data_IF_833713606749
#
_entry.id   IF_833713606749
#
_cell.length_a   1.000
_cell.length_b   1.000
_cell.length_c   1.000
_cell.angle_alpha   90.00
_cell.angle_beta   90.00
_cell.angle_gamma   90.00
#
_symmetry.space_group_name_H-M   'P 1'
#
loop_
_entity.id
_entity.type
_entity.pdbx_description
1 polymer ?
#
# COMPACT_ATOMS: atom_id res chain seq x y z
N UNK A 1 2.75 -9.96 -9.82
CA UNK A 1 2.40 -8.97 -10.77
C UNK A 1 0.68 -9.18 -11.43
N UNK A 2 -0.15 -8.23 -11.50
CA UNK A 2 -1.23 -8.39 -12.00
C UNK A 2 -1.26 -7.68 -13.49
N UNK A 3 -1.92 -8.61 -14.12
CA UNK A 3 -1.69 -8.09 -15.72
C UNK A 3 -3.15 -7.11 -16.10
N UNK A 4 -2.47 -5.80 -16.61
CA UNK A 4 -3.78 -4.64 -16.89
C UNK A 4 -5.00 -5.10 -17.75
N UNK A 5 -4.72 -6.25 -18.81
CA UNK A 5 -6.25 -7.43 -19.28
C UNK A 5 -6.81 -7.63 -17.95
N UNK A 6 -6.37 -8.49 -16.92
CA UNK A 6 -7.02 -8.68 -15.60
C UNK A 6 -7.68 -7.66 -14.92
N UNK A 7 -7.03 -6.43 -14.63
CA UNK A 7 -7.68 -5.55 -13.97
C UNK A 7 -8.53 -4.82 -14.71
N UNK A 8 -8.77 -4.85 -16.26
CA UNK A 8 -9.30 -4.02 -17.15
C UNK A 8 -10.96 -4.90 -16.93
N UNK A 9 -10.96 -6.07 -16.52
CA UNK A 9 -11.82 -7.12 -16.65
C UNK A 9 -12.87 -6.54 -15.12
N UNK A 10 -11.86 -6.84 -14.47
CA UNK A 10 -12.46 -6.77 -12.85
C UNK A 10 -12.62 -5.20 -12.02
N UNK A 11 -12.40 -4.30 -13.49
CA UNK A 11 -12.76 -2.82 -12.71
C UNK A 11 -13.19 -2.15 -13.98
N UNK A 12 -14.49 -1.67 -13.15
CA UNK A 12 -15.26 -0.56 -14.46
C UNK A 12 -15.67 0.74 -13.57
N UNK A 13 -14.85 2.47 -14.12
CA UNK A 13 -14.04 1.98 -15.13
C UNK A 13 -12.99 1.31 -14.64
N UNK A 14 -12.34 0.83 -16.36
CA UNK A 14 -10.70 0.83 -15.86
C UNK A 14 -9.64 1.67 -15.23
N UNK A 15 -9.07 1.23 -14.32
CA UNK A 15 -7.56 2.27 -13.67
C UNK A 15 -6.96 2.57 -15.37
N UNK A 16 -6.33 3.39 -15.69
CA UNK A 16 -5.28 3.60 -16.46
C UNK A 16 -4.21 2.64 -16.55
N UNK A 17 -2.88 2.03 -17.72
CA UNK A 17 -2.23 1.70 -17.54
C UNK A 17 -1.43 1.77 -16.38
N UNK A 18 -0.53 2.72 -16.64
CA UNK A 18 0.28 3.29 -16.27
C UNK A 18 0.34 3.38 -14.17
N UNK A 19 -0.85 2.97 -13.80
CA UNK A 19 -1.34 3.35 -12.14
C UNK A 19 -1.37 1.34 -12.03
N UNK A 20 -1.92 0.63 -13.23
CA UNK A 20 -1.10 -0.63 -13.12
C UNK A 20 0.14 -1.23 -12.72
N UNK A 21 0.73 -0.45 -13.84
CA UNK A 21 1.94 -0.69 -13.72
C UNK A 21 2.85 0.00 -12.82
N UNK A 22 2.59 1.06 -12.00
CA UNK A 22 2.99 1.79 -10.87
C UNK A 22 2.88 0.75 -9.45
N UNK A 23 1.76 0.40 -9.72
CA UNK A 23 1.20 -0.70 -8.48
C UNK A 23 2.19 -1.88 -8.33
N UNK A 24 2.17 -2.66 -9.91
CA UNK A 24 3.07 -3.56 -9.76
C UNK A 24 4.36 -3.51 -9.24
N UNK A 25 4.88 -1.80 -9.66
CA UNK A 25 6.12 -1.84 -9.34
C UNK A 25 6.49 -1.51 -8.10
N UNK A 26 5.39 -0.99 -7.36
CA UNK A 26 5.90 -0.42 -6.01
C UNK A 26 5.41 -1.55 -5.04
N UNK A 27 4.64 -2.88 -5.11
CA UNK A 27 4.13 -4.02 -5.07
C UNK A 27 5.51 -4.94 -5.20
N UNK A 28 6.26 -5.26 -6.28
CA UNK A 28 7.43 -5.94 -6.29
C UNK A 28 8.48 -5.14 -5.23
N UNK A 29 8.37 -4.02 -5.38
CA UNK A 29 9.72 -3.25 -4.69
C UNK A 29 9.80 -3.72 -2.81
N UNK A 30 8.15 -3.22 -2.60
CA UNK A 30 7.78 -3.45 -0.68
C UNK A 30 8.12 -4.66 -0.45
N UNK A 31 7.63 -5.82 -1.18
CA UNK A 31 7.54 -7.75 -1.32
C UNK A 31 9.01 -8.03 -1.31
N UNK A 32 10.12 -8.05 -2.15
CA UNK A 32 10.96 -7.74 -2.21
C UNK A 32 12.12 -7.14 -1.19
N UNK A 33 11.62 -5.90 -0.19
CA UNK A 33 12.24 -5.83 0.55
C UNK A 33 12.67 -6.96 2.22
N UNK A 34 13.93 -6.89 2.35
CA UNK A 34 14.20 -8.24 3.28
C UNK A 34 13.58 -8.13 4.20
N UNK A 35 13.05 -7.02 4.89
CA UNK A 35 12.35 -6.94 6.68
C UNK A 35 10.99 -7.12 6.22
N UNK A 36 10.23 -7.20 4.81
CA UNK A 36 8.81 -7.50 4.43
C UNK A 36 8.56 -9.13 4.93
N UNK A 37 7.59 -9.01 6.03
CA UNK A 37 7.15 -10.51 6.01
C UNK A 37 5.88 -10.87 5.14
N UNK A 38 6.47 -11.74 4.42
CA UNK A 38 5.22 -12.36 3.73
C UNK A 38 4.71 -14.13 3.89
N UNK A 39 4.07 -14.06 5.51
CA UNK A 39 3.96 -15.47 5.99
C UNK A 39 2.51 -15.47 6.11
N UNK A 40 1.84 -16.77 6.15
CA UNK A 40 0.35 -16.56 6.34
C UNK A 40 -0.15 -15.62 7.37
N UNK A 41 1.28 -16.61 8.54
CA UNK A 41 0.92 -15.34 10.02
C UNK A 41 1.87 -14.26 9.92
N UNK A 42 1.88 -13.15 9.70
CA UNK A 42 2.67 -12.14 9.84
C UNK A 42 3.17 -11.46 11.25
N UNK A 43 1.99 -11.44 11.83
CA UNK A 43 2.07 -10.72 13.18
C UNK A 43 3.31 -11.01 14.29
N UNK A 44 3.63 -12.48 14.28
CA UNK A 44 4.30 -13.29 15.05
C UNK A 44 5.92 -13.06 15.08
N UNK A 45 6.28 -12.60 13.80
CA UNK A 45 7.14 -12.18 13.25
C UNK A 45 7.71 -10.46 12.87
N UNK A 46 6.29 -9.43 13.28
CA UNK A 46 6.73 -7.82 13.60
C UNK A 46 7.18 -7.72 14.52
N UNK A 47 7.14 -8.33 15.36
CA UNK A 47 7.71 -7.92 16.92
C UNK A 47 9.64 -7.76 16.65
N UNK A 48 10.29 -8.10 15.78
CA UNK A 48 11.62 -8.45 15.27
C UNK A 48 11.93 -7.11 14.72
N UNK A 49 12.78 -6.34 14.79
CA UNK A 49 13.87 -5.73 14.45
C UNK A 49 13.32 -5.11 12.36
N UNK A 50 12.13 -4.00 12.87
CA UNK A 50 11.88 -3.32 12.09
C UNK A 50 11.20 -3.90 11.17
N UNK A 51 11.10 -5.17 11.16
CA UNK A 51 10.07 -6.11 10.00
C UNK A 51 8.49 -4.86 10.01
N UNK A 52 8.13 -5.46 8.66
CA UNK A 52 6.63 -5.06 8.11
C UNK A 52 6.10 -5.97 7.32
N UNK A 53 4.54 -5.81 7.22
CA UNK A 53 4.17 -6.42 6.49
C UNK A 53 3.19 -5.49 5.17
N UNK A 54 2.82 -6.28 3.84
CA UNK A 54 1.73 -5.47 3.66
C UNK A 54 0.35 -6.23 3.85
N UNK A 55 -0.41 -5.48 4.57
CA UNK A 55 -1.81 -6.01 5.21
C UNK A 55 -3.26 -6.40 4.07
N UNK A 56 -2.96 -5.36 3.15
CA UNK A 56 -3.57 -5.17 1.96
C UNK A 56 -3.51 -4.30 1.03
N UNK A 57 -4.00 -4.56 -0.71
CA UNK A 57 -3.63 -3.82 -1.56
C UNK A 57 -4.67 -3.63 -1.93
N UNK A 58 -5.12 -2.24 -2.50
CA UNK A 58 -6.20 -2.00 -3.33
C UNK A 58 -6.01 -1.54 -4.73
N UNK A 59 -6.64 -1.59 -5.89
CA UNK A 59 -6.32 -1.01 -6.87
C UNK A 59 -8.12 -0.26 -7.51
N UNK A 60 -7.81 0.62 -7.90
CA UNK A 60 -9.42 1.03 -8.21
C UNK A 60 -8.95 1.94 -9.50
N UNK A 61 -10.01 2.08 -10.14
CA UNK A 61 -10.34 3.08 -11.57
C UNK A 61 -9.63 4.18 -11.76
N UNK A 62 -9.04 5.00 -10.21
CA UNK A 62 -8.71 5.91 -10.21
C UNK A 62 -7.44 6.28 -9.09
N UNK A 63 -6.87 5.37 -8.40
CA UNK A 63 -6.26 5.18 -7.42
C UNK A 63 -5.47 3.78 -7.05
N UNK A 64 -4.73 3.69 -6.25
CA UNK A 64 -3.75 2.48 -5.78
C UNK A 64 -3.91 2.92 -4.48
N UNK A 65 -3.68 2.16 -3.86
CA UNK A 65 -3.67 2.19 -2.02
C UNK A 65 -2.56 0.92 -1.58
N UNK A 66 -2.14 0.82 -0.83
CA UNK A 66 -1.02 0.02 0.05
C UNK A 66 -1.63 0.07 1.68
N UNK A 67 -2.01 -0.94 2.20
CA UNK A 67 -1.63 -1.07 3.55
C UNK A 67 -0.73 -1.90 4.43
N UNK A 68 -0.02 -0.94 5.13
CA UNK A 68 1.02 -1.67 5.67
C UNK A 68 0.82 -1.74 7.23
N UNK A 69 1.63 -3.05 8.18
CA UNK A 69 1.28 -3.23 9.29
C UNK A 69 2.74 -3.13 9.76
N UNK A 70 2.95 -2.89 11.18
CA UNK A 70 4.23 -3.18 11.95
C UNK A 70 3.70 -3.47 13.21
N UNK A 71 4.67 -4.02 14.31
CA UNK A 71 4.71 -3.80 15.56
C UNK A 71 4.65 -2.44 15.84
N UNK A 72 3.63 -2.14 17.29
CA UNK A 72 3.78 -0.70 17.84
C UNK A 72 4.97 -0.12 18.40
N UNK A 73 5.76 -1.04 18.64
CA UNK A 73 7.09 -0.83 19.12
C UNK A 73 8.36 -0.74 18.31
N UNK A 74 7.86 -0.76 17.01
CA UNK A 74 8.68 -0.55 15.87
C UNK A 74 8.47 0.12 15.24
N UNK A 75 9.55 0.83 13.87
CA UNK A 75 9.41 1.53 13.27
C UNK A 75 9.29 0.77 11.77
N UNK A 76 8.34 1.60 10.51
CA UNK A 76 8.97 1.20 8.83
C UNK A 76 9.63 1.69 8.98
N UNK A 77 10.71 0.32 7.99
CA UNK A 77 11.89 0.97 7.47
C UNK A 77 12.16 1.82 6.40
N UNK A 78 12.84 3.40 6.85
CA UNK A 78 12.74 4.41 6.72
C UNK A 78 12.72 4.49 4.35
N UNK A 79 13.71 3.65 3.70
CA UNK A 79 13.73 2.64 2.74
C UNK A 79 11.94 2.96 2.15
N UNK A 80 11.62 1.89 3.15
CA UNK A 80 10.29 1.85 2.56
C UNK A 80 9.05 3.05 2.60
N UNK A 81 9.03 3.76 3.66
CA UNK A 81 8.48 5.02 3.30
C UNK A 81 8.87 5.93 2.58
N UNK A 82 10.05 6.02 2.27
CA UNK A 82 10.76 6.78 0.85
C UNK A 82 10.41 6.43 -0.37
N UNK A 83 9.97 5.19 -0.91
CA UNK A 83 9.87 4.56 -1.73
C UNK A 83 7.69 5.18 -2.57
N UNK A 84 7.20 5.41 -1.62
CA UNK A 84 6.20 6.31 -1.28
C UNK A 84 6.09 7.82 -1.76
N UNK A 85 7.32 8.45 -1.37
CA UNK A 85 7.60 9.76 -1.71
C UNK A 85 8.48 9.92 -2.93
N UNK A 86 9.27 8.80 -3.35
CA UNK A 86 10.45 9.38 -4.54
C UNK A 86 9.42 8.96 -5.50
N UNK A 87 8.10 8.81 -6.03
CA UNK A 87 7.19 8.50 -6.95
C UNK A 87 7.13 10.14 -7.83
N UNK A 88 6.86 9.26 -9.08
CA UNK A 88 6.52 11.03 -10.11
C UNK A 88 5.43 11.22 -9.72
N UNK A 89 6.08 12.62 -9.66
CA UNK A 89 5.12 14.27 -9.54
C UNK A 89 4.24 14.13 -10.27
N UNK A 90 3.53 13.53 -11.40
CA UNK A 90 2.19 13.44 -11.72
C UNK A 90 1.39 12.68 -10.79
N UNK A 91 2.11 11.99 -9.74
CA UNK A 91 0.38 11.27 -9.21
C UNK A 91 0.92 11.98 -7.36
N UNK A 92 0.13 12.24 -6.88
CA UNK A 92 -0.62 12.65 -5.36
C UNK A 92 -0.43 11.09 -4.70
N UNK A 93 -0.05 11.38 -3.47
CA UNK A 93 0.63 10.50 -2.29
C UNK A 93 -0.36 10.96 -1.27
N UNK A 94 -1.09 10.13 -0.73
CA UNK A 94 -2.01 10.87 0.63
C UNK A 94 -1.19 9.39 1.77
N UNK A 95 -0.70 9.92 3.20
CA UNK A 95 -0.44 8.90 3.81
C UNK A 95 -1.56 9.22 4.83
N UNK A 96 -1.88 7.60 5.51
CA UNK A 96 -2.39 8.19 7.15
C UNK A 96 -2.06 7.50 8.09
N UNK A 97 -1.59 7.44 9.23
CA UNK A 97 -1.09 6.64 10.25
C UNK A 97 -2.28 5.88 10.74
N UNK A 98 -2.20 4.61 11.04
CA UNK A 98 -3.51 3.72 11.30
C UNK A 98 -3.20 3.37 13.36
N UNK A 99 -3.23 3.75 14.33
CA UNK A 99 -2.82 3.00 15.28
C UNK A 99 -2.99 1.84 15.83
N UNK A 100 -2.78 0.98 16.29
CA UNK A 100 -3.73 -0.54 16.70
C UNK A 100 -2.54 -0.69 18.33
N UNK A 101 -3.57 -1.55 18.53
CA UNK A 101 -3.03 -1.92 20.63
C UNK A 101 -1.73 -2.67 20.41
N UNK A 102 -1.55 -3.77 19.10
CA UNK A 102 -0.17 -4.53 19.38
C UNK A 102 0.33 -4.00 17.61
N UNK A 103 -0.21 -3.56 16.71
CA UNK A 103 -0.01 -3.35 15.11
C UNK A 103 -0.23 -2.06 15.04
N UNK A 104 0.89 -1.36 14.98
CA UNK A 104 0.33 0.24 13.91
C UNK A 104 0.36 -0.38 13.12
N UNK A 105 -0.25 0.47 11.80
CA UNK A 105 -0.62 0.56 10.36
C UNK A 105 0.07 1.76 9.95
N UNK A 106 -0.11 1.66 8.35
CA UNK A 106 -0.51 3.12 7.70
C UNK A 106 -1.30 2.93 6.41
N UNK A 107 -1.99 3.59 6.11
CA UNK A 107 -1.99 3.59 4.46
C UNK A 107 -1.84 4.44 3.73
N UNK A 108 -1.42 4.21 2.29
CA UNK A 108 -0.76 4.64 1.27
C UNK A 108 -1.29 4.59 0.17
N UNK A 109 -1.97 5.99 -0.15
CA UNK A 109 -2.84 6.36 -1.49
C UNK A 109 -2.09 7.06 -2.28
N UNK A 110 -2.31 6.57 -3.47
CA UNK A 110 -1.37 7.25 -4.81
C UNK A 110 -2.70 7.10 -5.75
N UNK A 111 -3.18 8.54 -5.98
CA UNK A 111 -3.52 9.18 -7.18
C UNK A 111 -3.19 10.11 -8.24
N UNK A 112 -4.50 10.19 -9.29
CA UNK A 112 -3.84 11.86 -10.01
C UNK A 112 -5.39 12.46 -10.12
N UNK A 113 -5.99 12.34 -8.82
CA UNK A 113 -7.18 13.10 -8.90
C UNK A 113 -6.68 14.94 -8.19
N UNK A 114 -8.09 15.80 -8.48
CA UNK A 114 -7.50 17.47 -8.32
C UNK A 114 -8.17 16.77 -6.54
N UNK A 115 -8.78 16.32 -6.29
CA UNK A 115 -9.23 16.09 -4.72
C UNK A 115 -8.29 15.13 -4.17
N UNK A 116 -8.48 15.63 -2.87
CA UNK A 116 -7.94 14.51 -1.72
C UNK A 116 -9.18 13.28 -1.30
N UNK A 117 -9.02 12.39 -1.44
CA UNK A 117 -9.41 10.81 -0.73
C UNK A 117 -9.87 11.15 0.60
N UNK A 118 -10.77 10.89 1.27
CA UNK A 118 -11.23 10.45 2.51
C UNK A 118 -10.37 8.94 2.96
N UNK A 119 -9.11 9.35 3.49
CA UNK A 119 -8.10 8.05 3.65
C UNK A 119 -8.56 7.33 4.46
N UNK A 120 -9.77 7.53 5.72
CA UNK A 120 -10.39 6.62 6.63
C UNK A 120 -11.66 5.61 5.92
N UNK A 121 -12.28 6.09 5.53
CA UNK A 121 -13.25 5.53 3.89
C UNK A 121 -12.64 4.38 3.75
N UNK A 122 -11.67 4.86 2.40
CA UNK A 122 -10.98 4.06 1.54
C UNK A 122 -10.12 2.99 2.34
N UNK A 123 -9.69 3.65 3.49
CA UNK A 123 -9.28 2.19 4.10
C UNK A 123 -10.53 1.38 5.01
N UNK A 124 -12.00 1.53 5.23
CA UNK A 124 -12.58 0.78 5.34
C UNK A 124 -12.94 0.07 4.23
N UNK A 125 -13.26 0.48 3.08
CA UNK A 125 -13.70 0.27 1.71
C UNK A 125 -12.54 -1.06 1.05
N UNK A 126 -11.24 -1.26 1.76
CA UNK A 126 -9.95 -1.96 1.32
C UNK A 126 -10.91 -2.96 2.16
N UNK A 127 -11.30 -3.75 3.26
CA UNK A 127 -11.84 -4.67 4.47
C UNK A 127 -12.92 -4.87 4.47
N UNK A 128 -13.62 -4.17 3.31
CA UNK A 128 -15.12 -4.24 3.15
C UNK A 128 -15.15 -5.91 1.50
#
# INVERSE_FOLDING_TARGET
MISYSQVKCAITPPPPKHLVDLFNELNESITAHPKCVNDKNPFEQLIENKRFCISATSIQSNYIAFVLGKHCSSEFPAEIIKMFFDIDSKYKLQFGEIPGDQIDGCICLIHQQEEDYDLQKTYFDIYE
#
